data_IF_533447281850
#
_entry.id   IF_533447281850
#
_cell.length_a   1.000
_cell.length_b   1.000
_cell.length_c   1.000
_cell.angle_alpha   90.00
_cell.angle_beta   90.00
_cell.angle_gamma   90.00
#
_symmetry.space_group_name_H-M   'P 1'
#
loop_
_entity.id
_entity.type
_entity.pdbx_description
1 polymer ?
#
# COMPACT_ATOMS: atom_id res chain seq x y z
N UNK A 1 -28.11 -15.40 -7.53
CA UNK A 1 -26.62 -15.47 -8.63
C UNK A 1 -25.81 -16.22 -7.52
N UNK A 2 -25.18 -17.23 -8.19
CA UNK A 2 -24.29 -18.11 -7.55
C UNK A 2 -23.02 -17.46 -7.83
N UNK A 3 -22.26 -17.24 -6.54
CA UNK A 3 -20.63 -16.25 -6.99
C UNK A 3 -20.01 -17.24 -7.36
N UNK A 4 -19.58 -16.91 -8.48
CA UNK A 4 -18.65 -17.81 -9.76
C UNK A 4 -17.37 -17.18 -8.21
N UNK A 5 -16.30 -18.21 -7.93
CA UNK A 5 -15.25 -18.03 -7.24
C UNK A 5 -13.95 -19.01 -8.26
N UNK A 6 -13.02 -18.93 -8.46
CA UNK A 6 -11.95 -19.13 -9.42
C UNK A 6 -11.53 -21.01 -8.70
N UNK A 7 -11.94 -21.59 -9.26
CA UNK A 7 -10.97 -22.65 -9.05
C UNK A 7 -9.28 -23.32 -8.60
N UNK A 8 -9.26 -23.86 -7.72
CA UNK A 8 -7.57 -23.98 -7.51
C UNK A 8 -6.93 -24.15 -8.32
N UNK A 9 -7.57 -24.78 -9.62
CA UNK A 9 -6.38 -24.93 -10.65
C UNK A 9 -5.67 -23.49 -11.21
N UNK A 10 -6.79 -22.55 -11.34
CA UNK A 10 -7.20 -21.06 -12.07
C UNK A 10 -6.27 -20.54 -11.14
N UNK A 11 -6.45 -20.95 -9.86
CA UNK A 11 -5.51 -19.91 -8.78
C UNK A 11 -4.01 -20.29 -8.89
N UNK A 12 -3.79 -21.73 -8.56
CA UNK A 12 -2.04 -21.91 -9.27
C UNK A 12 -1.97 -21.52 -10.63
N UNK A 13 -2.77 -21.65 -11.54
CA UNK A 13 -2.39 -20.91 -13.22
C UNK A 13 -1.61 -19.73 -12.81
N UNK A 14 -2.83 -18.74 -11.75
CA UNK A 14 -2.50 -17.33 -11.64
C UNK A 14 -1.20 -17.17 -11.04
N UNK A 15 -0.94 -17.44 -9.65
CA UNK A 15 0.38 -17.23 -9.61
C UNK A 15 1.75 -18.05 -10.13
N UNK A 16 1.47 -18.75 -10.98
CA UNK A 16 3.00 -19.24 -12.23
C UNK A 16 2.50 -17.99 -12.54
N UNK A 17 1.41 -17.40 -13.01
CA UNK A 17 2.07 -16.05 -14.27
C UNK A 17 2.55 -15.02 -13.61
N UNK A 18 1.75 -14.74 -12.01
CA UNK A 18 3.20 -14.05 -11.74
C UNK A 18 4.67 -14.03 -10.85
N UNK A 19 4.48 -15.52 -10.65
CA UNK A 19 5.82 -15.87 -10.67
C UNK A 19 6.76 -15.73 -12.12
N UNK A 20 6.06 -15.54 -13.43
CA UNK A 20 6.69 -15.64 -14.43
C UNK A 20 6.94 -14.06 -14.76
N UNK A 21 6.01 -13.55 -14.64
CA UNK A 21 6.19 -11.47 -14.33
C UNK A 21 7.72 -11.46 -13.74
N UNK A 22 7.52 -11.94 -12.39
CA UNK A 22 8.96 -11.70 -11.69
C UNK A 22 10.46 -12.18 -12.07
N UNK A 23 10.33 -13.32 -12.82
CA UNK A 23 11.56 -13.88 -12.67
C UNK A 23 11.74 -13.78 -14.48
N UNK A 24 10.77 -13.86 -15.26
CA UNK A 24 11.14 -13.63 -16.69
C UNK A 24 11.05 -12.18 -17.40
N UNK A 25 10.49 -11.07 -16.51
CA UNK A 25 10.24 -10.14 -16.76
C UNK A 25 12.02 -9.43 -16.96
N UNK A 26 11.98 -8.16 -18.06
CA UNK A 26 13.69 -7.71 -18.32
C UNK A 26 12.51 -6.14 -17.26
N UNK A 27 13.52 -6.12 -16.15
CA UNK A 27 13.10 -5.08 -15.72
C UNK A 27 14.14 -3.80 -15.90
N UNK A 28 13.83 -3.02 -16.43
CA UNK A 28 14.58 -1.84 -16.71
C UNK A 28 14.00 -0.76 -15.38
N UNK A 29 13.13 -0.72 -14.89
CA UNK A 29 12.69 0.37 -13.76
C UNK A 29 12.12 -0.64 -13.07
N UNK A 30 11.49 -0.06 -11.96
CA UNK A 30 10.64 -0.49 -10.80
C UNK A 30 9.50 -0.25 -10.76
N UNK A 31 8.86 0.12 -12.27
CA UNK A 31 7.54 0.69 -12.54
C UNK A 31 6.21 -0.96 -12.50
N UNK A 32 6.44 -1.96 -12.90
CA UNK A 32 6.15 -2.98 -12.96
C UNK A 32 5.83 -3.53 -11.92
N UNK A 33 6.55 -3.47 -11.19
CA UNK A 33 6.73 -3.87 -9.31
C UNK A 33 5.12 -3.30 -8.86
N UNK A 34 5.81 -1.29 -8.90
CA UNK A 34 4.72 -0.84 -8.68
C UNK A 34 3.34 -0.72 -9.06
N UNK A 35 2.83 -0.91 -10.57
CA UNK A 35 2.11 -1.15 -10.70
C UNK A 35 1.25 -2.73 -10.65
N UNK A 36 1.80 -3.99 -10.33
CA UNK A 36 1.32 -4.96 -9.54
C UNK A 36 0.80 -5.16 -8.17
N UNK A 37 1.89 -4.16 -7.27
CA UNK A 37 1.11 -3.97 -5.80
C UNK A 37 -0.14 -2.71 -5.97
N UNK A 38 0.47 -2.03 -6.96
CA UNK A 38 -1.46 -0.87 -6.96
C UNK A 38 -2.20 -1.75 -7.32
N UNK A 39 -1.62 -3.15 -8.18
CA UNK A 39 -3.35 -3.41 -8.54
C UNK A 39 -3.95 -3.97 -7.72
N UNK A 40 -3.03 -4.95 -7.00
CA UNK A 40 -2.95 -5.72 -5.31
C UNK A 40 -4.35 -5.17 -4.70
N UNK A 41 -3.53 -3.54 -4.14
CA UNK A 41 -4.25 -2.48 -3.33
C UNK A 41 -5.46 -2.42 -3.73
N UNK A 42 -5.64 -1.79 -5.13
CA UNK A 42 -6.99 -1.40 -5.49
C UNK A 42 -8.18 -2.70 -5.82
N UNK A 43 -7.93 -3.87 -6.11
CA UNK A 43 -8.14 -5.37 -5.77
C UNK A 43 -9.29 -5.50 -4.40
N UNK A 44 -7.97 -5.54 -3.22
CA UNK A 44 -8.66 -5.10 -2.03
C UNK A 44 -9.90 -3.83 -1.51
N UNK A 45 -8.89 -2.74 -2.19
CA UNK A 45 -10.13 -1.49 -1.75
C UNK A 45 -11.28 -1.37 -2.36
N UNK A 46 -11.50 -1.94 -3.85
CA UNK A 46 -12.44 -1.43 -4.42
C UNK A 46 -13.13 -3.19 -5.40
N UNK A 47 -12.59 -4.18 -4.79
CA UNK A 47 -13.15 -4.81 -5.35
C UNK A 47 -14.14 -5.73 -4.44
N UNK A 48 -14.29 -7.06 -4.80
CA UNK A 48 -15.69 -8.26 -4.64
C UNK A 48 -14.40 -9.33 -4.25
N UNK A 49 -15.64 -10.76 -3.22
CA UNK A 49 -14.80 -11.69 -3.26
C UNK A 49 -15.43 -12.32 -3.93
N UNK A 50 -15.58 -12.67 -5.78
CA UNK A 50 -15.84 -13.04 -6.84
C UNK A 50 -15.33 -12.80 -8.21
N UNK A 51 -14.92 -13.96 -8.59
CA UNK A 51 -14.43 -14.31 -10.12
C UNK A 51 -14.74 -13.18 -10.72
N UNK A 52 -15.62 -12.15 -10.75
CA UNK A 52 -15.91 -11.15 -11.73
C UNK A 52 -14.59 -10.45 -12.40
N UNK A 53 -14.92 -9.28 -12.80
CA UNK A 53 -13.81 -8.76 -13.67
C UNK A 53 -13.98 -7.34 -12.39
N UNK A 54 -12.98 -6.26 -12.52
CA UNK A 54 -13.19 -5.01 -12.10
C UNK A 54 -12.29 -4.05 -13.17
N UNK A 55 -12.96 -3.08 -12.79
CA UNK A 55 -12.30 -1.80 -13.89
C UNK A 55 -12.14 -0.64 -12.79
N UNK A 56 -11.04 -0.17 -13.47
CA UNK A 56 -10.23 0.86 -12.39
C UNK A 56 -10.06 1.42 -13.26
N UNK A 57 -9.45 3.35 -12.43
CA UNK A 57 -9.29 4.03 -13.28
C UNK A 57 -7.82 4.58 -13.15
N UNK A 58 -7.35 4.83 -14.25
CA UNK A 58 -5.94 5.20 -14.05
C UNK A 58 -5.79 6.23 -13.04
N UNK A 59 -6.15 7.12 -13.05
CA UNK A 59 -6.52 8.10 -11.23
C UNK A 59 -6.12 7.45 -10.38
N UNK A 60 -6.76 6.41 -10.15
CA UNK A 60 -7.00 5.58 -8.99
C UNK A 60 -5.20 4.64 -8.78
N UNK A 61 -4.83 4.16 -10.05
CA UNK A 61 -3.94 3.59 -10.32
C UNK A 61 -2.67 4.25 -9.79
N UNK A 62 -2.63 5.61 -10.32
CA UNK A 62 -2.14 6.72 -10.52
C UNK A 62 -1.48 6.96 -8.99
N UNK A 63 -2.57 7.41 -8.36
CA UNK A 63 -2.51 7.97 -6.76
C UNK A 63 -1.76 6.63 -5.98
N UNK A 64 -1.90 5.66 -6.10
CA UNK A 64 -1.33 4.42 -5.78
C UNK A 64 0.14 4.42 -5.96
N UNK A 65 0.94 4.97 -7.22
CA UNK A 65 2.41 5.25 -7.64
C UNK A 65 3.04 6.12 -6.89
N UNK A 66 1.93 7.13 -6.73
CA UNK A 66 2.71 8.26 -5.74
C UNK A 66 2.69 7.86 -4.56
N UNK A 67 1.67 7.53 -3.80
CA UNK A 67 1.90 6.46 -2.07
C UNK A 67 2.91 5.93 -2.39
N UNK A 68 3.20 5.09 -3.33
CA UNK A 68 4.25 4.00 -3.36
C UNK A 68 5.82 5.23 -3.33
N UNK A 69 6.04 5.83 -4.20
CA UNK A 69 7.21 6.05 -4.82
C UNK A 69 7.44 7.58 -3.91
N UNK A 70 6.40 8.36 -3.26
CA UNK A 70 6.44 9.57 -2.24
C UNK A 70 7.90 9.62 -1.69
N UNK A 71 8.19 7.79 -0.95
CA UNK A 71 9.09 7.69 0.30
C UNK A 71 9.91 7.70 -0.55
N UNK A 72 10.16 7.08 -2.00
CA UNK A 72 11.08 6.48 -2.75
C UNK A 72 11.90 7.77 -3.06
N UNK A 73 11.60 9.03 -3.44
CA UNK A 73 11.87 10.45 -3.69
C UNK A 73 12.37 10.92 -2.01
N UNK A 74 12.45 10.77 -1.17
CA UNK A 74 13.04 11.55 -0.01
C UNK A 74 14.73 11.00 -0.17
N UNK A 75 15.31 12.14 0.09
CA UNK A 75 16.97 12.06 0.54
C UNK A 75 17.46 10.63 1.00
N UNK A 76 18.33 9.65 0.18
CA UNK A 76 18.96 9.10 1.12
C UNK A 76 20.52 9.72 1.76
N UNK A 77 20.92 9.86 2.66
CA UNK A 77 21.55 10.18 3.55
C UNK A 77 22.92 8.80 4.10
N UNK A 78 23.62 9.23 3.43
CA UNK A 78 24.68 8.19 4.07
C UNK A 78 25.59 9.13 4.10
N UNK A 79 26.13 10.17 4.27
CA UNK A 79 26.74 10.76 4.97
C UNK A 79 26.21 12.19 5.25
N UNK A 80 26.89 13.13 6.03
CA UNK A 80 25.92 14.17 6.46
C UNK A 80 26.15 15.49 5.48
N UNK A 81 27.07 15.07 4.15
CA UNK A 81 27.74 15.95 3.27
C UNK A 81 26.35 16.04 1.84
N UNK A 82 25.61 15.29 1.34
CA UNK A 82 24.96 15.56 0.23
C UNK A 82 23.71 14.46 0.25
N UNK A 83 22.42 14.72 0.33
CA UNK A 83 21.30 13.53 -0.06
C UNK A 83 21.16 13.49 -1.23
N UNK A 84 20.94 12.23 -1.48
CA UNK A 84 20.79 11.58 -2.80
C UNK A 84 19.40 10.72 -3.02
N UNK A 85 18.89 10.65 -4.28
CA UNK A 85 17.99 10.00 -4.60
C UNK A 85 18.68 9.33 -5.14
N UNK A 86 17.85 7.69 -4.65
CA UNK A 86 17.85 6.13 -5.26
C UNK A 86 17.53 6.54 -6.55
N UNK A 87 18.06 6.06 -7.30
CA UNK A 87 17.99 5.71 -8.95
C UNK A 87 16.88 4.12 -8.69
N UNK A 88 15.95 4.32 -9.61
CA UNK A 88 14.64 3.74 -9.65
C UNK A 88 14.61 2.85 -11.18
N UNK A 89 15.49 3.07 -12.34
CA UNK A 89 15.86 2.43 -13.20
C UNK A 89 17.06 2.49 -13.44
N UNK A 90 17.16 1.90 -14.82
CA UNK A 90 18.84 1.65 -15.53
C UNK A 90 18.67 2.84 -16.58
N UNK A 91 20.05 3.69 -16.28
CA UNK A 91 19.76 5.00 -16.56
C UNK A 91 19.46 6.47 -16.17
N UNK A 92 18.79 7.22 -17.13
CA UNK A 92 18.57 8.29 -16.76
C UNK A 92 17.72 8.28 -15.39
N UNK A 93 16.94 9.03 -14.65
CA UNK A 93 16.26 9.55 -13.68
C UNK A 93 14.53 9.22 -14.10
N UNK A 94 14.30 8.03 -13.49
CA UNK A 94 12.44 7.58 -13.90
C UNK A 94 11.05 8.91 -13.70
N UNK A 95 11.18 9.23 -14.82
CA UNK A 95 9.99 10.47 -15.16
C UNK A 95 9.08 10.54 -13.97
N UNK A 96 8.69 9.56 -13.41
CA UNK A 96 7.57 9.59 -11.63
C UNK A 96 8.33 9.78 -10.52
N UNK A 97 9.28 10.00 -10.68
CA UNK A 97 10.55 9.78 -9.46
C UNK A 97 10.36 11.53 -9.83
N UNK A 98 10.69 11.92 -10.79
CA UNK A 98 11.24 13.35 -11.05
C UNK A 98 9.61 14.30 -10.68
N UNK A 99 8.68 13.74 -11.48
CA UNK A 99 7.42 14.37 -11.16
C UNK A 99 7.52 14.66 -9.66
N UNK A 100 7.43 13.46 -8.76
CA UNK A 100 6.68 13.41 -6.97
C UNK A 100 7.75 14.04 -6.73
N UNK A 101 9.20 14.00 -6.72
CA UNK A 101 10.21 15.03 -6.25
C UNK A 101 10.14 16.45 -6.81
N UNK A 102 9.57 16.66 -7.76
CA UNK A 102 8.81 18.18 -7.57
C UNK A 102 8.04 18.35 -7.54
N UNK A 103 7.17 17.48 -6.56
CA UNK A 103 5.68 17.94 -5.52
C UNK A 103 6.58 17.92 -4.47
N UNK A 104 7.17 17.69 -3.94
CA UNK A 104 7.66 17.30 -2.36
C UNK A 104 8.57 18.76 -2.35
N UNK A 105 9.17 19.67 -3.63
CA UNK A 105 10.17 20.77 -3.25
C UNK A 105 9.01 21.94 -3.08
N UNK A 106 7.60 21.33 -3.66
CA UNK A 106 6.73 22.25 -3.62
C UNK A 106 5.61 22.34 -2.05
N UNK A 107 5.25 20.48 -1.43
CA UNK A 107 4.65 20.22 -0.51
C UNK A 107 5.41 19.51 0.46
N UNK A 108 5.57 19.83 1.57
CA UNK A 108 6.15 19.56 2.46
C UNK A 108 5.61 17.39 3.35
N UNK A 109 4.51 17.69 2.44
CA UNK A 109 4.16 16.66 3.18
C UNK A 109 3.16 15.55 1.76
N UNK A 110 2.92 14.40 1.68
CA UNK A 110 1.73 14.21 0.57
C UNK A 110 0.49 14.59 1.33
N UNK A 111 -0.08 14.88 2.36
CA UNK A 111 -1.31 15.68 3.05
C UNK A 111 -1.61 17.08 2.19
N UNK A 112 0.07 17.60 2.39
CA UNK A 112 -0.28 19.09 1.79
C UNK A 112 -0.49 19.03 0.19
N UNK A 113 -0.15 18.42 -0.58
CA UNK A 113 -0.05 17.69 -1.95
C UNK A 113 -1.41 17.31 -1.95
N UNK A 114 -1.99 16.87 -1.50
CA UNK A 114 -3.59 15.80 -1.72
C UNK A 114 -4.43 17.08 -1.17
N UNK A 115 -4.40 17.96 -0.11
CA UNK A 115 -4.81 19.28 -0.11
C UNK A 115 -5.19 20.17 -1.20
N UNK A 116 -4.52 20.51 -2.24
CA UNK A 116 -4.40 21.17 -2.99
C UNK A 116 -5.01 20.17 -4.37
N UNK A 117 -6.62 20.11 -3.98
CA UNK A 117 -7.47 19.60 -4.74
C UNK A 117 -6.95 19.87 -6.88
N UNK A 118 -6.55 20.53 -6.87
CA UNK A 118 -6.15 21.48 -8.40
C UNK A 118 -4.56 20.40 -8.51
N UNK A 119 -4.03 21.23 -8.03
CA UNK A 119 -2.81 20.38 -8.17
C UNK A 119 -2.92 19.09 -8.00
N UNK A 120 -3.09 18.04 -7.03
CA UNK A 120 -3.21 16.72 -6.66
C UNK A 120 -3.80 16.14 -8.02
N UNK A 121 -5.00 16.86 -8.70
CA UNK A 121 -5.74 16.10 -10.32
C UNK A 121 -4.27 16.10 -11.08
N UNK A 122 -4.00 17.69 -11.28
CA UNK A 122 -2.75 17.68 -12.32
C UNK A 122 -1.48 16.39 -12.18
N UNK A 123 -0.95 16.18 -11.03
CA UNK A 123 0.02 15.23 -10.66
C UNK A 123 -0.91 13.77 -11.14
N UNK A 124 -1.71 13.58 -10.52
CA UNK A 124 -2.29 12.39 -10.93
C UNK A 124 -2.18 12.16 -12.06
N UNK A 125 -2.52 12.88 -13.15
CA UNK A 125 -2.78 12.94 -14.64
C UNK A 125 -1.39 12.95 -15.53
N UNK A 126 -0.48 13.28 -15.01
CA UNK A 126 0.88 13.05 -14.88
C UNK A 126 1.59 11.95 -15.10
N UNK A 127 1.19 11.02 -14.08
CA UNK A 127 1.92 10.07 -13.46
C UNK A 127 0.90 8.93 -14.35
N UNK A 128 -0.47 9.34 -14.81
CA UNK A 128 -1.28 8.19 -15.37
C UNK A 128 -1.02 8.11 -16.25
N UNK A 129 -0.50 8.87 -17.51
CA UNK A 129 0.21 8.99 -18.45
C UNK A 129 1.19 8.12 -18.90
N UNK A 130 2.03 8.27 -17.78
CA UNK A 130 3.32 7.45 -17.93
C UNK A 130 3.07 6.15 -17.20
N UNK A 131 2.16 6.23 -16.40
CA UNK A 131 1.68 4.61 -16.14
C UNK A 131 1.24 3.80 -17.50
N UNK A 132 0.63 4.54 -17.89
CA UNK A 132 -0.55 3.96 -19.18
C UNK A 132 0.76 4.06 -20.44
N UNK A 133 1.56 4.57 -20.35
CA UNK A 133 3.02 4.21 -21.72
C UNK A 133 3.93 3.25 -21.06
N UNK A 134 3.91 2.98 -20.34
CA UNK A 134 5.18 2.18 -19.22
C UNK A 134 4.88 0.86 -19.11
N UNK A 135 4.29 0.91 -17.24
CA UNK A 135 4.53 -0.79 -17.12
C UNK A 135 3.21 -1.17 -17.42
N UNK A 136 1.97 -0.39 -17.50
CA UNK A 136 0.37 -1.20 -18.16
C UNK A 136 0.71 -1.52 -19.58
N UNK A 137 1.47 -1.22 -20.29
CA UNK A 137 1.79 -1.81 -21.69
C UNK A 137 2.92 -2.55 -21.60
N UNK A 138 3.54 -2.81 -20.66
CA UNK A 138 4.33 -3.91 -20.70
C UNK A 138 4.43 -5.15 -19.61
N UNK A 139 3.71 -4.75 -18.40
CA UNK A 139 3.67 -6.03 -17.56
C UNK A 139 3.45 -7.02 -17.68
N UNK A 140 2.97 -7.15 -18.69
CA UNK A 140 2.42 -8.96 -19.63
C UNK A 140 3.16 -8.80 -20.62
N UNK A 141 4.13 -8.19 -21.00
CA UNK A 141 4.85 -8.54 -22.19
C UNK A 141 6.16 -9.51 -21.95
N UNK A 142 6.38 -11.05 -22.89
CA UNK A 142 7.56 -11.58 -21.99
C UNK A 142 7.71 -11.93 -23.66
N UNK A 143 9.11 -11.15 -23.92
CA UNK A 143 10.19 -11.22 -24.85
C UNK A 143 9.57 -10.88 -26.23
N UNK A 144 8.62 -9.65 -25.76
CA UNK A 144 8.24 -8.78 -27.35
C UNK A 144 6.57 -9.54 -27.61
N UNK A 145 6.39 -10.88 -26.89
CA UNK A 145 4.65 -10.81 -27.13
C UNK A 145 3.88 -10.56 -26.13
N UNK A 146 3.03 -9.33 -26.35
CA UNK A 146 1.77 -9.07 -25.07
C UNK A 146 0.97 -10.45 -25.16
N UNK A 147 0.55 -11.29 -23.80
CA UNK A 147 0.06 -12.15 -22.91
C UNK A 147 -1.04 -11.70 -21.95
N UNK A 148 -2.19 -11.29 -22.57
CA UNK A 148 -3.29 -10.58 -21.91
C UNK A 148 -3.44 -11.96 -20.40
N UNK A 149 -3.46 -11.55 -19.38
CA UNK A 149 -3.92 -12.91 -18.04
C UNK A 149 -4.29 -11.91 -16.75
N UNK A 150 -3.59 -10.22 -17.22
CA UNK A 150 -3.63 -9.81 -15.47
C UNK A 150 -5.13 -8.76 -16.09
N UNK A 151 -4.90 -7.81 -17.47
CA UNK A 151 -5.91 -6.99 -17.62
C UNK A 151 -6.12 -6.57 -19.07
N UNK A 152 -7.45 -6.42 -19.56
CA UNK A 152 -6.87 -5.87 -20.75
C UNK A 152 -6.83 -4.51 -21.35
N UNK A 153 -6.50 -4.00 -22.29
CA UNK A 153 -6.65 -2.93 -22.59
C UNK A 153 -7.70 -1.95 -23.15
N UNK A 154 -8.32 -1.06 -23.28
CA UNK A 154 -9.34 -0.77 -23.71
C UNK A 154 -8.93 0.34 -24.78
N UNK A 155 -9.50 0.16 -25.46
CA UNK A 155 -9.23 0.74 -26.99
C UNK A 155 -8.97 2.79 -26.27
N UNK A 156 -9.52 3.07 -25.76
CA UNK A 156 -10.04 4.35 -25.23
C UNK A 156 -9.05 4.65 -24.28
N UNK A 157 -8.17 3.89 -23.28
CA UNK A 157 -7.68 4.07 -22.65
C UNK A 157 -7.76 4.95 -21.09
N UNK A 158 -9.04 4.98 -20.89
CA UNK A 158 -9.26 5.57 -19.98
C UNK A 158 -9.72 4.41 -18.89
N UNK A 159 -9.72 3.32 -19.14
CA UNK A 159 -9.85 2.51 -17.41
C UNK A 159 -8.89 1.35 -17.71
N UNK A 160 -8.72 0.42 -17.13
CA UNK A 160 -7.93 -0.48 -17.13
C UNK A 160 -8.85 -1.72 -16.45
N UNK A 161 -9.10 -3.17 -17.53
CA UNK A 161 -9.96 -4.19 -17.13
C UNK A 161 -9.41 -5.12 -16.41
N UNK A 162 -9.58 -5.62 -15.38
CA UNK A 162 -9.29 -6.75 -14.90
C UNK A 162 -9.93 -7.26 -15.39
N UNK A 163 -9.27 -9.07 -15.63
CA UNK A 163 -9.81 -9.96 -16.45
C UNK A 163 -10.70 -10.84 -15.14
N UNK A 164 -11.75 -11.80 -15.40
CA UNK A 164 -11.73 -12.48 -15.20
C UNK A 164 -11.34 -13.51 -14.04
N UNK A 165 -11.67 -13.84 -12.69
CA UNK A 165 -10.95 -14.21 -11.61
C UNK A 165 -9.38 -13.17 -11.31
N UNK A 166 -8.98 -12.13 -11.91
CA UNK A 166 -7.69 -12.19 -11.70
C UNK A 166 -8.38 -11.30 -10.02
N UNK A 167 -9.14 -9.80 -10.47
CA UNK A 167 -9.26 -9.58 -8.96
C UNK A 167 -9.50 -10.21 -7.38
N UNK A 168 -10.34 -11.29 -8.06
CA UNK A 168 -10.29 -13.13 -6.79
C UNK A 168 -8.92 -13.18 -6.59
N UNK A 169 -7.86 -13.26 -7.07
CA UNK A 169 -6.46 -13.56 -6.96
C UNK A 169 -6.07 -12.71 -6.71
N UNK A 170 -5.91 -11.43 -6.93
CA UNK A 170 -4.90 -10.24 -6.55
C UNK A 170 -5.29 -10.05 -4.82
N UNK A 171 -6.80 -10.27 -4.30
CA UNK A 171 -6.78 -10.02 -3.29
C UNK A 171 -6.55 -11.37 -2.14
N UNK A 172 -6.85 -12.18 -2.70
CA UNK A 172 -6.40 -14.07 -1.74
C UNK A 172 -4.93 -14.30 -1.89
N UNK A 173 -3.90 -13.07 -2.88
CA UNK A 173 -2.58 -13.64 -2.93
C UNK A 173 -1.66 -12.64 -2.14
N UNK A 174 -2.57 -11.32 -2.23
CA UNK A 174 -2.05 -9.84 -1.88
C UNK A 174 -1.04 -9.95 -1.26
N UNK A 175 -0.63 -10.60 0.00
CA UNK A 175 0.60 -10.51 0.83
C UNK A 175 1.89 -11.13 0.22
N UNK A 176 1.53 -12.04 -0.48
CA UNK A 176 2.86 -13.01 -0.90
C UNK A 176 3.20 -12.04 -2.55
N UNK A 177 2.34 -11.51 -3.27
CA UNK A 177 2.30 -10.69 -4.07
C UNK A 177 3.36 -9.78 -3.45
N UNK A 178 2.75 -8.30 -2.43
CA UNK A 178 3.52 -7.45 -1.90
C UNK A 178 4.86 -8.04 -1.76
N UNK A 179 4.69 -8.72 -0.77
CA UNK A 179 6.07 -9.02 -0.43
C UNK A 179 7.15 -9.60 -1.32
N UNK A 180 7.19 -10.21 -2.77
CA UNK A 180 7.85 -10.78 -3.54
C UNK A 180 8.27 -9.17 -4.63
N UNK A 181 7.38 -8.67 -4.83
CA UNK A 181 7.82 -7.04 -5.13
C UNK A 181 8.38 -6.45 -4.13
N UNK A 182 8.30 -5.92 -3.28
CA UNK A 182 9.14 -5.41 -2.52
C UNK A 182 10.31 -5.87 -1.98
N UNK A 183 10.50 -7.56 -2.19
CA UNK A 183 11.77 -8.25 -2.21
C UNK A 183 12.76 -7.59 -3.26
N UNK A 184 11.84 -7.99 -4.68
CA UNK A 184 12.38 -7.39 -5.86
C UNK A 184 12.50 -6.18 -6.27
N UNK A 185 12.36 -4.61 -5.67
CA UNK A 185 12.45 -3.58 -6.00
C UNK A 185 13.34 -3.76 -4.98
N UNK A 186 14.16 -3.77 -3.72
CA UNK A 186 14.78 -3.84 -2.91
C UNK A 186 15.87 -4.40 -3.61
N UNK A 187 16.41 -5.31 -4.44
CA UNK A 187 16.67 -5.73 -5.54
C UNK A 187 17.70 -5.18 -6.48
N UNK A 188 16.31 -4.73 -7.25
CA UNK A 188 16.78 -3.74 -8.67
C UNK A 188 17.19 -2.38 -7.57
N UNK A 189 17.25 -2.02 -6.69
CA UNK A 189 17.69 -0.76 -5.96
C UNK A 189 19.19 -0.93 -5.64
N UNK A 190 19.15 -1.87 -4.79
CA UNK A 190 20.61 -2.41 -4.75
C UNK A 190 21.60 -2.98 -5.29
N UNK A 191 21.16 -3.54 -6.79
CA UNK A 191 22.04 -3.56 -7.86
C UNK A 191 22.23 -2.82 -8.79
N UNK A 192 21.20 -1.56 -8.69
CA UNK A 192 21.47 -0.52 -9.92
C UNK A 192 23.12 0.25 -9.46
N UNK A 193 23.58 -0.24 -10.99
CA UNK A 193 24.67 0.82 -10.86
C UNK A 193 25.21 1.77 -10.47
N UNK A 194 23.86 3.15 -10.88
CA UNK A 194 24.04 4.53 -9.80
C UNK A 194 23.87 4.50 -8.30
N UNK A 195 23.41 3.25 -7.62
CA UNK A 195 23.62 3.22 -6.71
C UNK A 195 24.58 2.82 -5.69
N UNK A 196 25.45 1.93 -6.22
CA UNK A 196 26.43 1.05 -6.20
C UNK A 196 27.29 1.39 -4.94
N UNK A 197 27.89 2.87 -5.45
CA UNK A 197 29.06 3.35 -4.61
C UNK A 197 27.86 4.08 -2.88
N UNK A 198 26.57 4.04 -3.05
CA UNK A 198 26.14 4.45 -2.03
C UNK A 198 25.45 3.35 -0.69
N UNK A 199 24.88 2.64 -1.50
CA UNK A 199 24.62 1.70 -0.73
C UNK A 199 25.48 0.48 -0.45
N UNK A 200 26.83 0.53 -0.14
CA UNK A 200 27.49 -0.95 0.21
C UNK A 200 28.10 -0.99 1.61
N UNK A 201 27.41 -1.85 2.28
CA UNK A 201 27.23 -2.34 3.64
C UNK A 201 26.09 -1.69 4.33
N UNK A 202 25.35 -0.73 3.80
CA UNK A 202 24.12 -0.77 4.68
C UNK A 202 23.18 -1.73 4.65
N UNK A 203 22.33 -1.38 6.45
CA UNK A 203 21.66 -2.79 6.71
C UNK A 203 20.49 -2.80 6.49
N UNK A 204 19.71 -1.79 6.21
CA UNK A 204 18.07 -1.68 6.41
C UNK A 204 17.67 -1.10 5.14
N UNK A 205 17.73 -1.25 3.93
CA UNK A 205 17.07 -0.61 2.42
C UNK A 205 15.36 -0.81 2.53
N UNK A 206 14.96 -2.07 3.10
CA UNK A 206 14.06 -2.10 3.07
C UNK A 206 12.80 -0.96 4.08
N UNK A 207 13.24 -1.46 5.25
CA UNK A 207 13.11 -0.14 5.99
C UNK A 207 12.92 1.17 5.21
N UNK A 208 13.66 1.99 5.17
CA UNK A 208 14.09 2.97 4.40
C UNK A 208 13.19 3.09 3.07
N UNK A 209 12.98 1.98 2.54
CA UNK A 209 11.81 1.86 0.92
C UNK A 209 10.44 2.18 1.43
N UNK A 210 10.33 0.91 2.59
CA UNK A 210 8.69 0.34 2.66
C UNK A 210 8.24 0.89 4.13
N UNK A 211 8.58 1.08 5.35
CA UNK A 211 8.21 0.92 7.01
C UNK A 211 7.86 3.25 6.53
N UNK A 212 6.97 2.83 7.48
CA UNK A 212 6.08 4.33 8.18
C UNK A 212 7.29 5.22 8.86
N UNK A 213 7.62 6.21 8.54
CA UNK A 213 8.28 7.05 9.31
C UNK A 213 7.96 7.04 10.78
N UNK A 214 8.71 7.36 11.53
CA UNK A 214 8.39 7.07 13.55
C UNK A 214 8.25 8.49 13.64
N UNK A 215 8.32 9.32 13.21
CA UNK A 215 7.76 11.01 13.60
C UNK A 215 6.71 10.84 13.27
N UNK A 216 5.85 10.68 12.24
CA UNK A 216 4.27 10.55 11.49
C UNK A 216 3.45 10.01 13.43
N UNK A 217 4.46 8.73 13.29
CA UNK A 217 3.00 7.84 14.36
C UNK A 217 2.88 8.21 15.23
N UNK A 218 4.20 9.56 16.21
CA UNK A 218 3.91 9.78 16.95
C UNK A 218 3.13 11.13 17.24
N UNK A 219 2.33 11.81 16.25
CA UNK A 219 1.76 12.90 15.85
C UNK A 219 0.35 12.12 15.84
N UNK A 220 0.50 10.90 15.13
CA UNK A 220 -0.89 10.29 15.58
C UNK A 220 -1.15 9.69 17.10
N UNK A 221 -0.42 9.26 17.38
CA UNK A 221 -0.47 8.49 18.89
C UNK A 221 -1.27 9.59 19.88
N UNK A 222 -0.29 11.12 19.73
CA UNK A 222 -0.63 12.25 20.11
C UNK A 222 -2.36 12.69 20.05
N UNK A 223 -2.77 13.30 19.01
CA UNK A 223 -4.25 12.91 18.49
C UNK A 223 -4.93 11.53 19.04
N UNK A 224 -4.50 10.45 19.13
CA UNK A 224 -5.60 9.64 19.56
C UNK A 224 -5.34 9.53 21.16
N UNK A 225 -4.46 9.71 21.97
CA UNK A 225 -4.62 10.04 23.09
C UNK A 225 -5.74 10.58 23.13
N UNK A 226 -5.91 12.06 22.69
CA UNK A 226 -7.01 12.65 23.04
C UNK A 226 -8.49 11.89 22.27
N UNK A 227 -8.57 11.59 20.75
CA UNK A 227 -10.13 10.87 21.06
C UNK A 227 -10.18 9.47 21.65
N UNK A 228 -8.96 8.99 22.42
CA UNK A 228 -8.95 7.62 22.94
C UNK A 228 -9.49 7.93 24.48
N UNK A 229 -9.45 9.32 24.86
CA UNK A 229 -9.42 9.54 26.02
C UNK A 229 -8.11 8.70 26.99
N UNK A 230 -7.38 8.50 26.84
CA UNK A 230 -5.76 7.96 27.19
C UNK A 230 -6.36 6.43 27.53
N UNK A 231 -7.31 5.96 26.91
CA UNK A 231 -7.38 4.93 27.44
C UNK A 231 -6.92 3.38 25.84
N UNK A 232 -6.75 2.27 26.06
CA UNK A 232 -6.17 1.84 25.29
C UNK A 232 -7.50 1.15 24.69
N UNK A 233 -7.46 1.04 23.76
CA UNK A 233 -8.26 0.80 22.47
C UNK A 233 -9.06 -0.98 23.10
N UNK A 234 -8.13 -1.81 23.38
CA UNK A 234 -8.25 -3.29 23.36
C UNK A 234 -8.87 -3.61 24.92
N UNK A 235 -7.66 -2.95 25.82
CA UNK A 235 -7.76 -3.39 27.47
C UNK A 235 -8.88 -2.51 27.69
N UNK A 236 -9.25 -1.07 27.26
CA UNK A 236 -10.28 -0.18 27.70
C UNK A 236 -9.32 0.36 29.25
N UNK A 237 -8.57 -0.07 29.60
CA UNK A 237 -7.73 0.34 30.69
C UNK A 237 -7.01 1.85 30.58
N UNK A 238 -7.01 3.03 31.57
CA UNK A 238 -6.02 3.91 31.52
C UNK A 238 -4.25 3.46 30.91
N UNK A 239 -4.10 4.22 30.01
CA UNK A 239 -2.76 4.46 29.35
C UNK A 239 -1.28 4.81 30.70
N UNK A 240 -0.52 4.30 30.69
CA UNK A 240 0.21 5.45 31.68
C UNK A 240 1.07 6.09 30.88
N UNK A 241 1.38 7.43 31.08
CA UNK A 241 2.63 8.48 30.42
C UNK A 241 3.08 8.03 29.80
N UNK A 242 3.54 7.97 28.58
CA UNK A 242 4.28 7.73 27.80
C UNK A 242 4.17 6.12 27.24
N UNK A 243 3.29 5.50 27.94
CA UNK A 243 3.13 3.88 27.77
C UNK A 243 2.04 3.32 26.32
N UNK A 244 2.08 4.32 25.46
CA UNK A 244 1.40 3.88 24.51
C UNK A 244 2.03 3.47 23.34
N UNK A 245 1.58 2.59 22.38
CA UNK A 245 1.87 2.95 20.74
C UNK A 245 0.72 3.07 20.18
N UNK A 246 0.76 3.05 18.38
CA UNK A 246 0.01 3.29 17.96
C UNK A 246 -0.09 1.68 16.80
N UNK A 247 -1.31 1.23 17.34
CA UNK A 247 -1.31 0.20 16.31
C UNK A 247 -2.02 0.12 15.41
N UNK A 248 -1.98 -0.67 13.92
CA UNK A 248 -2.76 -1.16 12.95
C UNK A 248 -3.70 -1.71 13.26
N UNK A 249 -5.08 -1.35 13.64
CA UNK A 249 -6.18 -2.48 13.37
C UNK A 249 -6.00 -3.45 12.69
N UNK A 250 -5.91 -3.29 11.40
CA UNK A 250 -5.73 -4.24 10.48
C UNK A 250 -4.15 -4.13 10.27
N UNK A 251 -3.54 -5.30 10.81
CA UNK A 251 -2.05 -5.47 10.74
C UNK A 251 -1.55 -5.03 9.27
N UNK A 252 -0.14 -4.06 9.64
CA UNK A 252 0.62 -4.02 8.35
C UNK A 252 1.37 -4.86 7.40
N UNK A 253 1.05 -6.09 8.10
CA UNK A 253 1.38 -6.91 7.34
C UNK A 253 0.50 -8.07 6.31
N UNK A 254 -0.53 -7.59 6.60
CA UNK A 254 -1.90 -8.12 5.42
C UNK A 254 -2.27 -7.22 4.56
N UNK A 255 -2.03 -5.49 5.07
CA UNK A 255 -2.47 -4.48 4.31
C UNK A 255 -1.34 -3.26 4.66
N UNK A 256 -0.19 -3.22 3.61
CA UNK A 256 0.91 -2.38 4.29
C UNK A 256 0.19 -1.19 3.33
N UNK A 257 -0.31 -0.38 3.75
CA UNK A 257 -0.60 1.03 3.97
C UNK A 257 -1.20 2.17 5.18
N UNK A 258 -0.85 2.94 5.77
CA UNK A 258 -0.76 3.51 6.51
C UNK A 258 -2.35 4.81 6.39
N UNK A 259 -3.33 4.19 6.28
CA UNK A 259 -4.84 5.12 6.95
C UNK A 259 -5.63 5.25 7.58
N UNK A 260 -5.71 6.64 8.28
CA UNK A 260 -5.97 7.13 9.46
C UNK A 260 -6.82 6.09 10.37
N UNK A 261 -8.23 5.86 9.75
CA UNK A 261 -9.00 4.75 10.06
C UNK A 261 -8.60 3.77 10.81
N UNK A 262 -7.69 3.17 10.39
CA UNK A 262 -6.85 2.10 11.03
C UNK A 262 -5.86 1.83 11.74
N UNK A 263 -5.66 3.33 12.46
CA UNK A 263 -5.09 3.68 13.70
C UNK A 263 -5.62 3.23 14.76
N UNK A 264 -5.13 2.75 15.98
CA UNK A 264 -6.18 2.75 17.39
C UNK A 264 -4.49 3.11 18.37
N UNK A 265 -5.26 3.71 19.54
CA UNK A 265 -3.96 3.80 20.85
C UNK A 265 -4.61 2.10 21.51
N UNK A 266 -2.76 2.01 21.62
CA UNK A 266 -3.12 0.91 22.35
C UNK A 266 -2.10 0.62 23.75
N UNK A 267 -2.21 0.00 24.88
CA UNK A 267 -0.70 -0.62 25.41
C UNK A 267 0.34 -0.93 25.14
N UNK A 268 1.23 -0.91 25.16
CA UNK A 268 2.66 -1.42 24.84
C UNK A 268 2.38 -2.94 24.95
N UNK A 269 2.02 -3.52 26.16
CA UNK A 269 1.70 -5.16 26.34
C UNK A 269 0.20 -5.32 25.47
N UNK A 270 -1.18 -4.76 25.48
CA UNK A 270 -1.72 -5.46 24.19
C UNK A 270 -1.56 -4.94 22.88
N UNK A 271 -0.41 -4.07 22.60
CA UNK A 271 -0.01 -4.28 21.44
C UNK A 271 1.09 -5.19 20.74
N UNK A 272 2.07 -5.46 21.85
CA UNK A 272 2.86 -6.42 21.38
C UNK A 272 2.05 -7.70 21.76
N UNK A 273 0.83 -8.61 22.20
CA UNK A 273 0.80 -9.50 22.52
C UNK A 273 -0.48 -9.84 20.94
N UNK A 274 -1.05 -8.52 20.57
CA UNK A 274 -1.69 -8.56 19.49
C UNK A 274 -0.83 -9.02 18.24
N UNK A 275 0.48 -8.37 18.11
CA UNK A 275 1.38 -8.30 16.89
C UNK A 275 0.88 -8.08 15.71
N UNK A 276 1.18 -9.03 14.67
CA UNK A 276 0.30 -9.25 13.45
C UNK A 276 -0.59 -9.83 13.16
N UNK A 277 -1.14 -10.44 14.44
CA UNK A 277 -2.37 -10.74 14.35
C UNK A 277 -3.88 -10.08 13.70
N UNK A 278 -4.84 -10.24 13.49
CA UNK A 278 -6.10 -9.43 13.49
C UNK A 278 -6.44 -9.67 14.79
N UNK A 279 -7.43 -8.59 15.06
CA UNK A 279 -8.05 -8.72 16.24
C UNK A 279 -9.26 -9.67 16.46
N UNK A 280 -10.11 -10.09 17.68
CA UNK A 280 -11.15 -10.92 17.50
C UNK A 280 -12.63 -9.94 17.02
N UNK A 281 -13.39 -10.70 16.47
CA UNK A 281 -14.91 -9.77 15.73
C UNK A 281 -15.37 -8.80 17.00
N UNK A 282 -15.12 -9.22 17.68
CA UNK A 282 -15.76 -8.14 18.90
C UNK A 282 -14.99 -6.84 18.87
N UNK A 283 -13.31 -6.55 19.00
CA UNK A 283 -12.83 -5.88 18.33
C UNK A 283 -13.04 -4.94 17.15
N UNK A 284 -13.65 -5.82 15.67
CA UNK A 284 -13.84 -5.52 14.83
C UNK A 284 -15.18 -4.55 15.16
N UNK A 285 -15.85 -4.77 15.56
CA UNK A 285 -17.14 -4.19 15.79
C UNK A 285 -16.94 -2.98 16.55
N UNK A 286 -16.12 -3.03 17.48
CA UNK A 286 -15.69 -1.64 18.54
C UNK A 286 -15.20 -0.63 17.29
N UNK A 287 -14.12 -1.23 16.58
CA UNK A 287 -13.15 -0.26 15.40
C UNK A 287 -14.67 0.43 14.44
N UNK A 288 -15.33 -0.50 14.11
CA UNK A 288 -16.27 0.02 13.07
C UNK A 288 -16.95 1.44 13.74
N UNK A 289 -17.73 0.89 15.13
CA UNK A 289 -18.57 1.86 15.67
C UNK A 289 -17.59 3.40 16.15
N UNK A 290 -16.46 3.10 16.33
CA UNK A 290 -15.24 4.25 16.75
C UNK A 290 -15.38 5.07 15.88
N UNK A 291 -14.86 4.24 14.29
CA UNK A 291 -14.64 4.96 12.89
C UNK A 291 -16.26 5.85 12.45
N UNK A 292 -17.09 5.27 12.84
CA UNK A 292 -18.45 5.87 12.35
C UNK A 292 -18.54 7.21 13.17
N UNK A 293 -18.32 6.95 14.27
CA UNK A 293 -18.78 7.70 15.43
C UNK A 293 -17.48 8.98 15.31
N UNK A 294 -16.84 9.13 15.22
CA UNK A 294 -15.32 9.94 14.94
C UNK A 294 -14.62 9.94 13.32
N UNK A 295 -15.52 9.58 12.21
CA UNK A 295 -14.79 9.97 11.01
C UNK A 295 -14.78 11.13 10.48
N UNK A 296 -15.47 12.43 10.83
CA UNK A 296 -15.00 13.53 10.75
C UNK A 296 -13.89 13.89 10.90
N UNK A 297 -13.93 13.67 12.66
CA UNK A 297 -12.37 13.92 13.42
C UNK A 297 -11.45 13.54 13.01
N UNK A 298 -11.20 12.11 12.98
CA UNK A 298 -10.29 11.18 12.01
C UNK A 298 -9.83 12.16 10.79
N UNK A 299 -10.79 12.17 10.12
CA UNK A 299 -10.34 12.92 8.45
C UNK A 299 -9.87 13.75 8.58
N UNK A 300 -10.20 14.91 9.02
CA UNK A 300 -9.88 16.03 9.55
C UNK A 300 -8.17 16.15 10.39
N UNK A 301 -8.36 15.50 11.37
CA UNK A 301 -6.70 15.85 12.01
C UNK A 301 -5.77 14.82 11.01
N UNK A 302 -6.14 13.59 10.87
CA UNK A 302 -5.23 12.68 10.37
C UNK A 302 -4.55 13.05 8.75
N UNK A 303 -5.53 13.99 8.13
CA UNK A 303 -5.36 14.02 6.26
C UNK A 303 -4.53 15.51 6.49
N UNK A 304 -4.11 16.30 8.12
CA UNK A 304 -3.38 16.78 7.88
C UNK A 304 -1.87 16.83 8.06
N UNK A 305 -1.87 15.22 8.85
CA UNK A 305 -0.99 14.45 9.14
C UNK A 305 -0.13 14.16 7.82
N UNK A 306 -0.70 13.77 6.77
CA UNK A 306 -0.65 13.16 5.92
C UNK A 306 -1.27 12.03 4.95
N UNK A 307 -2.21 11.62 6.56
CA UNK A 307 -2.64 10.10 5.98
C UNK A 307 -3.63 9.86 5.30
N UNK A 308 -4.42 8.61 4.54
CA UNK A 308 -5.17 8.49 3.44
C UNK A 308 -6.04 8.31 4.77
N UNK A 309 -8.12 9.06 4.48
CA UNK A 309 -8.46 9.04 5.51
C UNK A 309 -10.04 8.90 4.74
N UNK A 310 -10.07 7.28 4.55
CA UNK A 310 -11.30 7.35 3.90
C UNK A 310 -11.91 6.13 4.29
N UNK A 311 -13.33 6.57 5.29
CA UNK A 311 -13.89 5.40 6.18
C UNK A 311 -14.22 4.04 5.07
N UNK A 312 -14.91 4.42 4.23
CA UNK A 312 -15.57 3.27 3.19
C UNK A 312 -13.94 2.41 2.72
N UNK A 313 -13.32 2.84 2.93
CA UNK A 313 -12.31 2.17 1.99
C UNK A 313 -11.54 0.93 3.72
N UNK A 314 -11.81 2.00 4.45
CA UNK A 314 -10.92 0.95 5.54
C UNK A 314 -11.58 0.06 6.01
N UNK A 315 -12.74 0.18 5.60
CA UNK A 315 -14.16 -0.68 6.24
C UNK A 315 -14.09 -1.92 4.94
N UNK A 316 -13.75 -1.74 3.95
CA UNK A 316 -13.27 -2.95 2.43
C UNK A 316 -12.23 -3.41 2.83
N UNK A 317 -11.42 -2.99 3.46
CA UNK A 317 -10.21 -3.51 4.04
C UNK A 317 -9.91 -4.29 4.82
N UNK A 318 -10.83 -4.44 5.88
CA UNK A 318 -10.85 -4.88 6.81
C UNK A 318 -11.84 -5.77 6.97
N UNK A 319 -12.97 -5.41 5.83
CA UNK A 319 -13.90 -6.57 5.30
C UNK A 319 -13.49 -7.66 4.90
N UNK A 320 -12.67 -7.29 3.88
CA UNK A 320 -11.22 -8.45 2.90
C UNK A 320 -10.34 -9.01 4.11
N UNK A 321 -9.92 -8.36 5.18
CA UNK A 321 -8.72 -8.73 5.73
C UNK A 321 -9.54 -10.05 6.70
N UNK A 322 -10.78 -9.59 7.38
CA UNK A 322 -11.47 -10.69 8.54
C UNK A 322 -12.12 -12.23 7.53
N UNK A 323 -12.56 -11.47 6.50
CA UNK A 323 -12.80 -12.61 5.31
C UNK A 323 -11.41 -13.84 5.09
N UNK A 324 -10.23 -13.45 4.42
CA UNK A 324 -9.01 -14.04 4.65
C UNK A 324 -8.73 -15.02 5.85
N UNK A 325 -9.37 -14.32 6.90
CA UNK A 325 -8.89 -14.69 8.07
C UNK A 325 -9.91 -16.29 8.68
N UNK A 326 -11.40 -15.80 7.99
CA UNK A 326 -12.41 -17.13 7.95
C UNK A 326 -12.31 -17.94 7.51
N UNK A 327 -11.84 -17.70 5.78
CA UNK A 327 -11.72 -18.79 4.77
C UNK A 327 -10.00 -19.72 5.25
N UNK A 328 -9.50 -19.11 5.86
CA UNK A 328 -8.10 -19.72 5.84
C UNK A 328 -7.72 -20.29 7.19
N UNK A 329 -8.95 -20.19 8.21
CA UNK A 329 -8.74 -20.62 9.25
C UNK A 329 -7.49 -20.08 10.69
N UNK A 330 -7.21 -18.39 9.81
CA UNK A 330 -6.40 -17.66 10.68
C UNK A 330 -6.87 -17.08 12.29
N UNK A 331 -5.59 -18.10 13.06
CA UNK A 331 -6.47 -17.34 14.96
C UNK A 331 -6.34 -15.80 14.87
N UNK A 332 -7.57 -15.40 15.40
CA UNK A 332 -7.44 -14.05 15.80
C UNK A 332 -7.34 -14.08 17.33
N UNK A 333 -6.63 -12.98 17.10
CA UNK A 333 -6.24 -12.39 18.57
C UNK A 333 -7.31 -11.88 19.75
N UNK A 334 -6.91 -12.37 20.97
CA UNK A 334 -8.00 -12.18 22.07
C UNK A 334 -7.54 -11.41 23.30
N UNK A 335 -8.07 -10.55 23.87
CA UNK A 335 -7.44 -10.27 25.13
C UNK A 335 -7.48 -11.36 26.51
N UNK A 336 -6.47 -11.83 26.85
CA UNK A 336 -6.26 -12.69 27.64
C UNK A 336 -6.64 -11.73 29.17
#
# INVERSE_FOLDING_TARGET
>A
MSIFIPTPQQQLKFLKQIQQILHSGSFSSTYKLALLMSLCRLAIEQGKDTGESLTLDYLDISEKFIDLYWKQTLPFHFNENEPFLLQQNNGKQAGIISLIHTAQQSYKSLALARRDHLYWLQLKKKVADTVKRMPVTYLQNFKGQNVEFLYRLEDSRKQLILLPNVMYCLRQFSEIIEELCQKKWVDFVRLNKGNLLILDGLPDLATFMFEPSRNQLRQVGEFLVDLQMCKCFYCQKPIKQNKWAVDHFIPWAMYPADTGHNFVLADEKCNLAKSDFLASEEFLLQWQERNQNFDSLITDELSKLGFLTNIERSHSVASWAYRQAKENEYLLWRLG
#
